data_IF_246825922821
#
_entry.id   IF_246825922821
#
_cell.length_a   1.000
_cell.length_b   1.000
_cell.length_c   1.000
_cell.angle_alpha   90.00
_cell.angle_beta   90.00
_cell.angle_gamma   90.00
#
_symmetry.space_group_name_H-M   'P 1'
#
loop_
_entity.id
_entity.type
_entity.pdbx_description
1 polymer ?
#
# COMPACT_ATOMS: atom_id res chain seq x y z
N UNK A 1 8.25 4.35 36.52
CA UNK A 1 9.14 3.43 36.62
C UNK A 1 10.14 3.34 35.63
N UNK A 2 10.94 1.61 35.53
CA UNK A 2 11.39 1.68 34.22
C UNK A 2 11.16 0.86 33.71
N UNK A 3 11.61 0.56 32.19
CA UNK A 3 11.46 -0.39 31.30
C UNK A 3 12.40 -0.86 30.28
N UNK A 4 12.66 -1.72 30.83
CA UNK A 4 14.11 -2.50 29.50
C UNK A 4 13.84 -3.27 28.61
N UNK A 5 14.00 -3.06 27.59
CA UNK A 5 14.25 -4.09 26.55
C UNK A 5 15.12 -4.98 26.15
N UNK A 6 15.34 -6.19 25.97
CA UNK A 6 16.44 -6.90 25.87
C UNK A 6 16.34 -8.12 24.95
N UNK A 7 17.24 -8.77 24.13
CA UNK A 7 17.39 -9.72 23.29
C UNK A 7 17.19 -11.12 24.00
N UNK A 8 16.44 -11.66 24.55
CA UNK A 8 16.46 -12.86 25.47
C UNK A 8 17.27 -14.08 24.45
N UNK A 9 17.24 -14.47 23.78
CA UNK A 9 17.36 -15.33 22.65
C UNK A 9 18.49 -14.75 22.13
N UNK A 10 19.09 -13.75 21.86
CA UNK A 10 20.41 -13.27 20.64
C UNK A 10 20.04 -13.51 19.06
N UNK A 11 18.92 -13.29 18.87
CA UNK A 11 18.42 -13.17 17.39
C UNK A 11 18.36 -11.75 17.00
N UNK A 12 18.44 -10.84 17.63
CA UNK A 12 18.73 -9.56 16.89
C UNK A 12 20.17 -9.39 17.15
N UNK A 13 20.65 -9.28 18.36
CA UNK A 13 22.35 -8.92 18.40
C UNK A 13 23.11 -9.88 18.40
N UNK A 14 23.12 -11.05 18.14
CA UNK A 14 23.62 -12.24 18.16
C UNK A 14 24.25 -12.67 19.54
N UNK A 15 24.01 -12.19 20.50
CA UNK A 15 24.06 -12.46 21.88
C UNK A 15 22.84 -12.54 23.17
N UNK A 16 22.52 -13.42 23.82
CA UNK A 16 21.39 -13.99 24.29
C UNK A 16 21.35 -12.97 25.62
N UNK A 17 20.26 -12.36 26.10
CA UNK A 17 20.41 -11.62 26.85
C UNK A 17 21.17 -9.83 26.90
N UNK A 18 21.27 -9.75 25.89
CA UNK A 18 21.90 -8.33 25.65
C UNK A 18 20.67 -6.94 25.72
N UNK A 19 21.18 -5.92 25.62
CA UNK A 19 20.39 -5.08 26.23
C UNK A 19 20.29 -4.05 25.18
N UNK A 20 18.41 -4.27 25.01
CA UNK A 20 18.36 -3.28 23.35
C UNK A 20 18.17 -1.66 24.02
N UNK A 21 17.02 -1.89 24.71
CA UNK A 21 16.79 0.13 25.20
C UNK A 21 16.22 -0.36 26.51
N UNK A 22 16.06 1.02 26.61
CA UNK A 22 16.03 1.41 28.52
C UNK A 22 15.03 3.09 28.47
N UNK A 23 14.25 2.50 29.21
CA UNK A 23 13.30 3.71 29.22
C UNK A 23 13.48 4.38 31.03
N UNK A 24 14.24 5.17 31.24
CA UNK A 24 14.39 5.27 33.16
C UNK A 24 13.50 6.17 33.42
N UNK A 25 13.00 6.61 34.46
CA UNK A 25 12.40 6.87 35.54
C UNK A 25 10.63 8.06 34.78
N UNK A 26 10.01 7.17 33.75
CA UNK A 26 9.03 7.05 33.18
C UNK A 26 7.80 7.15 33.95
N UNK A 27 7.01 7.93 34.33
CA UNK A 27 5.36 7.88 34.60
C UNK A 27 4.67 7.45 34.45
N UNK A 28 3.74 6.88 35.08
CA UNK A 28 2.58 6.40 35.24
C UNK A 28 1.27 6.88 34.87
N UNK A 29 1.25 8.45 35.39
CA UNK A 29 0.57 9.16 35.51
C UNK A 29 0.14 10.09 33.97
N UNK A 30 -0.62 10.01 33.11
CA UNK A 30 -0.77 10.64 31.98
C UNK A 30 -0.45 11.97 31.61
N UNK A 31 -0.46 12.58 32.73
CA UNK A 31 -0.04 14.27 32.78
C UNK A 31 1.63 14.30 33.02
N UNK A 32 2.22 13.30 33.12
CA UNK A 32 3.68 13.19 33.89
C UNK A 32 4.51 14.21 32.95
N UNK A 33 5.36 14.55 33.26
CA UNK A 33 5.71 15.86 32.79
C UNK A 33 7.37 15.39 33.79
N UNK A 34 8.66 15.15 32.12
CA UNK A 34 10.14 15.54 32.88
C UNK A 34 10.08 16.82 33.77
N UNK A 35 11.51 17.19 34.27
CA UNK A 35 11.84 18.44 34.35
C UNK A 35 11.81 19.54 33.48
N UNK A 36 11.83 19.43 32.84
CA UNK A 36 12.52 20.03 31.23
C UNK A 36 10.60 20.06 30.79
N UNK A 37 9.60 19.80 31.37
CA UNK A 37 8.30 19.80 30.53
C UNK A 37 7.88 18.75 29.38
N UNK A 38 9.15 17.97 28.73
CA UNK A 38 8.48 17.16 28.54
C UNK A 38 7.31 16.66 28.81
N UNK A 39 7.12 15.65 27.41
CA UNK A 39 6.03 14.21 28.25
C UNK A 39 6.55 13.46 28.66
N UNK A 40 6.19 12.46 29.83
CA UNK A 40 7.19 11.71 30.42
C UNK A 40 6.09 10.53 30.85
N UNK A 41 4.81 10.29 30.48
CA UNK A 41 4.01 9.19 30.28
C UNK A 41 4.84 7.79 29.43
N UNK A 42 4.96 6.95 30.32
CA UNK A 42 5.14 5.69 29.66
C UNK A 42 4.97 5.00 28.25
N UNK A 43 3.78 5.12 27.77
CA UNK A 43 3.06 4.61 26.71
C UNK A 43 3.52 5.75 25.54
N UNK A 44 3.53 6.99 25.80
CA UNK A 44 3.92 8.11 24.67
C UNK A 44 5.52 7.87 24.43
N UNK A 45 6.16 7.70 25.80
CA UNK A 45 7.64 7.61 25.63
C UNK A 45 7.97 6.70 24.99
N UNK A 46 7.60 5.73 25.15
CA UNK A 46 8.05 4.12 24.47
C UNK A 46 7.56 4.21 22.76
N UNK A 47 5.95 4.62 22.41
CA UNK A 47 5.68 4.92 21.50
C UNK A 47 6.66 5.85 20.10
N UNK A 48 7.00 6.61 20.96
CA UNK A 48 7.83 8.00 20.46
C UNK A 48 9.27 7.35 20.58
N UNK A 49 9.98 6.76 21.33
CA UNK A 49 11.53 6.48 21.44
C UNK A 49 12.02 5.05 21.29
N UNK A 50 10.56 4.06 21.20
CA UNK A 50 11.22 2.67 21.23
C UNK A 50 11.59 2.35 19.35
N UNK A 51 12.75 1.86 19.44
CA UNK A 51 12.91 1.07 17.78
C UNK A 51 12.51 -0.84 18.12
N UNK A 52 12.31 -0.74 19.05
CA UNK A 52 12.02 -2.64 18.90
C UNK A 52 10.70 -2.92 19.44
N UNK A 53 9.87 -2.19 20.33
CA UNK A 53 8.91 -2.26 21.01
C UNK A 53 7.61 -1.20 20.57
N UNK A 54 6.25 -1.54 20.06
CA UNK A 54 5.41 -0.60 20.36
C UNK A 54 4.07 -0.69 21.24
N UNK A 55 3.73 0.18 21.74
CA UNK A 55 2.71 0.66 22.66
C UNK A 55 1.64 0.11 22.07
N UNK A 56 0.74 -0.92 22.47
CA UNK A 56 -0.55 -1.47 21.95
C UNK A 56 -1.88 -1.14 23.09
N UNK A 57 -2.05 -1.59 23.81
CA UNK A 57 -3.40 -1.03 24.93
C UNK A 57 -2.50 -1.27 26.15
N UNK A 58 -3.60 -0.65 27.23
CA UNK A 58 -3.42 -1.27 28.93
C UNK A 58 -4.40 -2.76 28.32
N UNK A 59 -4.07 -3.53 28.57
CA UNK A 59 -5.00 -4.93 29.32
C UNK A 59 -6.59 -4.05 29.94
N UNK A 60 -7.43 -3.53 28.88
CA UNK A 60 -8.36 -3.29 29.37
C UNK A 60 -8.98 -4.15 29.99
N UNK A 61 -9.44 -3.70 31.23
CA UNK A 61 -10.41 -4.97 31.88
C UNK A 61 -9.73 -6.47 32.42
N UNK A 62 -8.87 -5.86 32.34
CA UNK A 62 -7.65 -6.50 33.94
C UNK A 62 -8.66 -8.30 34.04
N UNK A 63 -8.85 -9.14 33.30
CA UNK A 63 -8.59 -10.13 33.68
C UNK A 63 -7.30 -10.65 33.94
N UNK A 64 -7.45 -10.78 35.22
CA UNK A 64 -5.73 -11.72 35.61
C UNK A 64 -5.45 -13.44 34.78
N UNK A 65 -4.57 -13.71 34.46
CA UNK A 65 -4.59 -14.73 33.51
C UNK A 65 -5.38 -16.05 34.21
N UNK A 66 -6.04 -16.09 35.68
CA UNK A 66 -6.48 -16.57 36.30
C UNK A 66 -8.01 -16.27 36.50
N UNK A 67 -8.52 -15.37 35.70
CA UNK A 67 -9.90 -15.32 35.25
C UNK A 67 -10.73 -14.53 36.89
N UNK A 68 -9.78 -14.36 37.68
CA UNK A 68 -10.36 -13.07 38.57
C UNK A 68 -10.20 -12.04 38.27
N UNK A 69 -11.39 -10.88 38.95
CA UNK A 69 -12.00 -9.43 37.94
C UNK A 69 -11.15 -8.66 38.56
N UNK A 70 -10.84 -8.39 37.34
CA UNK A 70 -10.67 -6.46 37.58
C UNK A 70 -9.27 -6.46 38.00
N UNK A 71 -8.61 -5.63 37.92
CA UNK A 71 -7.55 -4.96 38.31
C UNK A 71 -8.23 -3.36 38.53
N UNK A 72 -9.18 -3.33 39.63
CA UNK A 72 -9.70 -2.22 39.95
C UNK A 72 -9.29 -1.19 40.10
N UNK A 73 -7.52 -0.78 40.04
CA UNK A 73 -7.28 -0.13 39.90
C UNK A 73 -6.42 0.68 39.03
N UNK A 74 -6.80 0.38 37.74
CA UNK A 74 -6.68 0.69 36.50
C UNK A 74 -6.34 2.55 36.79
N UNK A 75 -6.88 2.85 37.51
CA UNK A 75 -6.85 4.31 38.04
C UNK A 75 -5.26 4.87 38.55
N UNK A 76 -4.17 3.90 38.64
CA UNK A 76 -3.06 4.29 38.52
C UNK A 76 -2.29 4.24 37.43
N UNK A 77 -2.86 3.55 36.18
CA UNK A 77 -2.39 3.78 34.74
C UNK A 77 -3.46 4.61 33.98
N UNK A 78 -2.21 5.89 33.92
CA UNK A 78 -3.05 6.58 33.01
C UNK A 78 -4.49 7.42 33.61
N UNK A 79 -4.54 7.21 34.98
CA UNK A 79 -5.18 8.32 35.68
C UNK A 79 -4.42 9.48 35.48
N UNK A 80 -4.28 11.10 35.97
CA UNK A 80 -3.84 12.08 36.22
C UNK A 80 -3.29 12.43 37.45
N UNK A 81 -2.06 12.66 37.74
CA UNK A 81 -1.45 13.31 39.07
C UNK A 81 -1.84 13.37 40.19
N UNK A 82 -3.55 14.10 39.65
CA UNK A 82 -4.26 14.60 40.84
C UNK A 82 -5.39 13.89 41.52
N UNK A 83 -5.55 12.61 40.32
CA UNK A 83 -6.60 11.17 40.80
C UNK A 83 -6.19 10.71 41.79
N UNK A 84 -6.00 10.73 42.33
CA UNK A 84 -5.54 10.08 43.45
C UNK A 84 -4.11 9.40 43.45
N UNK A 85 -3.58 9.20 44.70
CA UNK A 85 -1.83 8.94 44.87
C UNK A 85 -1.04 8.13 44.40
N UNK A 86 -1.12 8.10 42.55
CA UNK A 86 -0.73 7.15 41.95
C UNK A 86 0.92 6.82 42.87
N UNK A 87 1.58 7.23 43.53
CA UNK A 87 2.40 6.95 44.16
C UNK A 87 2.80 6.01 45.34
N UNK A 88 1.44 5.82 46.11
CA UNK A 88 1.49 4.25 47.09
C UNK A 88 1.06 3.31 47.09
N UNK A 89 0.71 2.73 45.71
CA UNK A 89 -0.08 1.63 45.01
C UNK A 89 1.24 1.46 44.76
N UNK A 90 1.73 0.11 45.31
CA UNK A 90 2.73 -0.72 44.78
C UNK A 90 1.93 -1.66 43.39
N UNK A 91 2.72 -1.13 42.58
CA UNK A 91 2.60 -1.48 41.01
C UNK A 91 2.70 -2.94 40.87
N UNK A 92 1.50 -3.20 41.26
CA UNK A 92 1.73 -4.75 40.84
C UNK A 92 1.05 -5.22 39.83
N UNK A 93 1.11 -5.92 38.85
CA UNK A 93 0.17 -5.86 37.51
C UNK A 93 -0.30 -7.14 38.12
N UNK A 94 0.49 -8.10 38.34
CA UNK A 94 0.63 -9.72 38.34
C UNK A 94 0.72 -10.50 39.64
N UNK A 95 1.04 -9.82 40.96
CA UNK A 95 0.56 -10.64 42.30
C UNK A 95 1.86 -9.86 42.93
N UNK A 96 1.87 -10.50 44.04
CA UNK A 96 2.17 -9.87 45.54
C UNK A 96 4.12 -9.66 45.92
N UNK A 97 4.32 -10.80 44.42
CA UNK A 97 5.96 -11.03 44.74
C UNK A 97 6.75 -9.89 43.66
N UNK A 98 7.47 -9.31 43.84
CA UNK A 98 8.86 -8.66 43.38
C UNK A 98 8.77 -7.10 42.21
N UNK A 99 9.44 -6.61 42.72
CA UNK A 99 9.62 -5.40 41.63
C UNK A 99 9.90 -5.62 40.14
N UNK A 100 10.06 -6.79 39.87
CA UNK A 100 10.83 -6.93 38.56
C UNK A 100 9.86 -7.80 37.96
N UNK A 101 9.39 -7.14 36.29
CA UNK A 101 8.57 -8.41 36.07
C UNK A 101 9.49 -8.22 34.47
N UNK A 102 9.45 -9.57 33.70
CA UNK A 102 9.80 -9.82 32.41
C UNK A 102 9.03 -10.72 32.29
N UNK A 103 8.26 -9.80 31.10
CA UNK A 103 7.35 -10.63 29.82
C UNK A 103 8.61 -10.61 28.63
N UNK A 104 8.06 -12.43 27.92
CA UNK A 104 8.52 -12.41 26.60
C UNK A 104 7.82 -12.49 25.45
N UNK A 105 7.57 -11.78 24.60
CA UNK A 105 7.11 -11.36 23.06
C UNK A 105 7.60 -12.86 22.80
N UNK A 106 6.37 -13.79 22.59
CA UNK A 106 6.50 -15.38 22.14
C UNK A 106 5.09 -15.45 21.06
N UNK A 107 5.36 -15.98 19.96
CA UNK A 107 4.52 -16.16 19.13
C UNK A 107 4.11 -15.24 18.04
N UNK A 108 5.25 -14.13 17.59
CA UNK A 108 4.90 -13.56 16.70
C UNK A 108 4.40 -13.89 15.10
N UNK A 109 3.01 -13.89 15.18
CA UNK A 109 1.87 -14.49 13.85
C UNK A 109 2.58 -13.59 12.65
N UNK A 110 3.42 -13.84 11.76
CA UNK A 110 3.10 -13.26 10.40
C UNK A 110 2.54 -14.10 9.30
N UNK A 111 1.66 -12.67 9.00
CA UNK A 111 0.32 -13.06 7.85
C UNK A 111 0.84 -12.71 6.70
N UNK A 112 2.04 -13.42 6.08
CA UNK A 112 2.35 -12.87 4.81
C UNK A 112 1.75 -12.75 3.75
N UNK A 113 0.64 -12.88 4.01
CA UNK A 113 -0.51 -12.90 2.86
C UNK A 113 -1.98 -11.63 3.20
N UNK A 114 -1.95 -10.53 2.81
CA UNK A 114 -3.29 -9.95 3.39
C UNK A 114 -4.32 -10.78 2.61
N UNK A 115 -5.54 -10.72 3.41
CA UNK A 115 -6.81 -10.87 2.63
C UNK A 115 -7.40 -10.51 1.46
N UNK A 116 -8.12 -10.36 0.13
CA UNK A 116 -8.92 -9.29 -0.36
C UNK A 116 -9.27 -8.35 0.23
N UNK A 117 -10.44 -8.75 1.62
CA UNK A 117 -10.61 -7.50 2.36
C UNK A 117 -10.09 -6.39 3.03
N UNK A 118 -8.69 -6.94 3.36
CA UNK A 118 -7.88 -6.47 3.95
C UNK A 118 -6.69 -5.83 3.38
N UNK A 119 -7.04 -5.65 2.19
CA UNK A 119 -6.46 -5.05 0.35
C UNK A 119 -7.29 -3.90 0.27
N UNK A 120 -8.38 -4.35 0.50
CA UNK A 120 -9.71 -3.21 -0.13
C UNK A 120 -9.82 -2.27 0.83
N UNK A 121 -9.77 -2.57 2.34
CA UNK A 121 -9.50 -1.75 3.27
C UNK A 121 -8.70 -0.65 3.06
N UNK A 122 -7.56 -1.02 3.07
CA UNK A 122 -6.34 -0.54 2.89
C UNK A 122 -6.10 0.25 1.31
N UNK A 123 -6.86 0.11 0.43
CA UNK A 123 -7.11 0.83 -0.52
C UNK A 123 -8.50 2.28 -0.48
N UNK A 124 -9.00 2.17 0.80
CA UNK A 124 -10.16 2.62 1.32
C UNK A 124 -9.15 4.29 1.66
N UNK A 125 -7.78 3.88 2.34
CA UNK A 125 -7.15 5.35 2.80
C UNK A 125 -6.77 5.90 1.45
N UNK A 126 -6.30 5.59 0.61
CA UNK A 126 -6.26 6.48 -0.52
C UNK A 126 -7.36 7.06 -1.09
N UNK A 127 -8.23 7.61 -0.93
CA UNK A 127 -9.81 7.94 -1.04
C UNK A 127 -9.52 9.13 -0.81
N UNK A 128 -8.84 9.73 0.20
CA UNK A 128 -8.27 11.16 0.88
C UNK A 128 -7.49 11.84 0.02
N UNK A 129 -8.34 13.69 -1.29
CA UNK A 129 -7.00 13.75 -1.64
C UNK A 129 -6.88 15.27 -0.89
N UNK A 130 -6.59 15.48 0.23
CA UNK A 130 -6.16 16.32 0.87
C UNK A 130 -4.81 16.19 1.59
N UNK A 131 -4.71 14.93 1.92
CA UNK A 131 -3.77 14.58 2.64
C UNK A 131 -3.03 13.52 1.77
N UNK A 132 -3.34 13.41 1.32
CA UNK A 132 -2.56 12.10 0.22
C UNK A 132 -2.24 12.40 -1.31
N UNK A 133 -1.11 12.91 -1.62
CA UNK A 133 -1.12 13.26 -2.85
C UNK A 133 -0.69 12.27 -3.88
N UNK A 134 -1.52 11.78 -4.88
CA UNK A 134 -0.94 10.17 -5.61
C UNK A 134 -1.18 10.52 -7.05
N UNK A 135 -0.15 9.75 -7.96
CA UNK A 135 -0.64 9.98 -9.22
C UNK A 135 -0.90 8.96 -9.64
N UNK A 136 -0.44 7.36 -8.89
CA UNK A 136 -0.35 6.58 -10.08
C UNK A 136 -1.23 5.16 -8.60
N UNK A 137 -2.01 4.31 -8.91
CA UNK A 137 -2.25 3.71 -7.92
C UNK A 137 -2.37 2.54 -8.57
N UNK A 138 -1.59 1.29 -8.16
CA UNK A 138 -1.28 0.26 -8.96
C UNK A 138 -2.00 -1.35 -7.80
N UNK A 139 -2.74 -1.82 -8.69
CA UNK A 139 -3.49 -3.09 -7.78
C UNK A 139 -2.82 -3.94 -7.29
N UNK A 140 -1.36 -4.37 -7.33
CA UNK A 140 -0.57 -5.58 -7.03
C UNK A 140 -0.59 -6.99 -8.38
N UNK A 141 -0.75 -7.68 -7.27
CA UNK A 141 -0.74 -9.14 -7.69
C UNK A 141 -2.37 -9.41 -7.46
N UNK A 142 -3.35 -8.81 -6.82
CA UNK A 142 -4.44 -9.39 -6.80
C UNK A 142 -4.43 -10.47 -5.94
N UNK A 143 -5.34 -11.76 -5.75
CA UNK A 143 -5.54 -12.72 -4.97
C UNK A 143 -5.28 -14.11 -6.33
N UNK A 144 -4.33 -14.59 -5.46
CA UNK A 144 -4.01 -15.47 -7.11
C UNK A 144 -4.62 -16.57 -6.54
N UNK A 145 -5.02 -16.86 -5.56
CA UNK A 145 -6.11 -18.26 -5.20
C UNK A 145 -7.77 -17.84 -5.85
N UNK A 146 -7.98 -16.96 -5.58
CA UNK A 146 -9.56 -15.90 -7.03
C UNK A 146 -9.48 -15.37 -7.42
N UNK A 147 -10.10 -15.93 -8.60
CA UNK A 147 -10.28 -14.81 -9.78
C UNK A 147 -11.18 -13.84 -9.19
N UNK A 148 -12.43 -14.04 -8.11
CA UNK A 148 -13.46 -12.57 -8.01
C UNK A 148 -12.96 -11.85 -6.98
N UNK A 149 -12.08 -12.69 -6.12
CA UNK A 149 -11.67 -11.48 -5.21
C UNK A 149 -10.41 -10.68 -6.11
N UNK A 150 -9.80 -11.30 -7.12
CA UNK A 150 -8.63 -10.67 -7.37
C UNK A 150 -9.44 -9.67 -8.74
N UNK A 151 -10.65 -9.50 -8.67
CA UNK A 151 -11.62 -8.62 -9.66
C UNK A 151 -12.34 -7.40 -8.76
N UNK A 152 -12.38 -7.73 -7.40
CA UNK A 152 -12.91 -6.84 -6.21
C UNK A 152 -11.86 -6.27 -5.81
N UNK A 153 -10.91 -6.34 -5.52
CA UNK A 153 -9.87 -5.52 -5.42
C UNK A 153 -9.72 -4.30 -6.76
N UNK A 154 -9.74 -5.18 -8.28
CA UNK A 154 -9.80 -4.21 -9.07
C UNK A 154 -10.34 -3.08 -9.47
N UNK A 155 -11.68 -3.54 -8.97
CA UNK A 155 -12.59 -2.70 -8.90
C UNK A 155 -12.95 -1.82 -7.82
N UNK A 156 -12.03 -2.01 -6.81
CA UNK A 156 -11.89 -1.05 -5.92
C UNK A 156 -10.91 -0.08 -6.32
N UNK A 157 -9.73 -0.25 -6.91
CA UNK A 157 -8.11 0.37 -7.43
C UNK A 157 -9.49 1.53 -8.27
N UNK A 158 -10.29 1.07 -9.51
CA UNK A 158 -10.95 1.83 -10.28
C UNK A 158 -11.69 2.87 -9.64
N UNK A 159 -12.87 2.28 -8.92
CA UNK A 159 -13.45 3.36 -7.72
C UNK A 159 -12.81 4.39 -6.88
N UNK A 160 -11.21 4.33 -6.62
CA UNK A 160 -10.86 5.03 -5.90
C UNK A 160 -10.33 6.14 -6.67
N UNK A 161 -9.82 5.76 -8.00
CA UNK A 161 -9.18 6.59 -9.01
C UNK A 161 -10.52 7.53 -9.63
N UNK A 162 -11.77 6.72 -10.44
CA UNK A 162 -12.38 7.43 -10.50
C UNK A 162 -13.52 8.49 -9.73
N UNK A 163 -13.17 8.10 -8.72
CA UNK A 163 -13.68 9.39 -7.67
C UNK A 163 -13.20 10.44 -7.27
N UNK A 164 -11.76 10.00 -7.15
CA UNK A 164 -10.37 11.15 -6.86
C UNK A 164 -10.10 12.31 -7.82
N UNK A 165 -10.73 11.41 -9.11
CA UNK A 165 -10.16 12.14 -10.66
C UNK A 165 -8.61 12.68 -10.90
N UNK A 166 -7.46 12.60 -9.78
CA UNK A 166 -6.11 13.54 -9.86
C UNK A 166 -5.38 12.08 -10.16
N UNK A 167 -5.69 10.78 -10.26
CA UNK A 167 -4.80 9.86 -10.28
C UNK A 167 -5.28 8.31 -11.36
N UNK A 168 -4.11 7.42 -11.99
CA UNK A 168 -4.43 6.44 -12.86
C UNK A 168 -4.38 5.50 -11.91
N UNK A 169 -5.43 4.21 -12.16
CA UNK A 169 -5.37 2.84 -11.37
C UNK A 169 -4.91 2.35 -12.82
N UNK A 170 -3.84 1.08 -12.22
CA UNK A 170 -3.43 0.09 -13.32
C UNK A 170 -3.33 -1.34 -12.43
N UNK A 171 -4.08 -1.84 -13.83
CA UNK A 171 -4.71 -3.39 -13.19
C UNK A 171 -4.37 -4.71 -14.13
N UNK A 172 -3.54 -5.23 -13.76
CA UNK A 172 -3.57 -6.90 -14.47
C UNK A 172 -4.88 -7.95 -14.43
N UNK A 173 -4.56 -8.61 -15.05
CA UNK A 173 -5.26 -9.59 -15.62
C UNK A 173 -5.23 -10.50 -13.65
N UNK A 174 -5.97 -11.54 -13.65
CA UNK A 174 -5.83 -12.71 -12.72
C UNK A 174 -4.57 -13.63 -12.67
N UNK A 175 -4.16 -13.87 -12.30
CA UNK A 175 -3.26 -14.85 -12.38
C UNK A 175 -3.49 -16.05 -13.08
N UNK A 176 -3.98 -16.85 -12.85
CA UNK A 176 -4.42 -17.90 -13.39
C UNK A 176 -5.50 -17.74 -14.70
N UNK A 177 -5.50 -16.73 -15.05
CA UNK A 177 -5.94 -16.67 -16.19
C UNK A 177 -4.80 -16.75 -17.55
N UNK A 178 -3.56 -16.40 -17.31
CA UNK A 178 -2.28 -16.42 -18.14
C UNK A 178 -1.62 -17.36 -17.83
N UNK A 179 -0.66 -17.53 -16.77
CA UNK A 179 -0.19 -18.37 -16.32
C UNK A 179 -0.61 -20.02 -15.70
N UNK A 180 -0.01 -20.80 -16.87
CA UNK A 180 -0.27 -21.97 -16.69
C UNK A 180 -1.43 -22.47 -17.63
N UNK A 181 -1.44 -21.77 -18.26
CA UNK A 181 -2.54 -21.92 -19.48
C UNK A 181 -1.83 -21.97 -20.58
N UNK A 182 -2.12 -22.98 -21.49
CA UNK A 182 -1.00 -23.36 -23.15
C UNK A 182 -1.84 -22.65 -24.34
N UNK A 183 -2.78 -22.45 -24.27
CA UNK A 183 -3.49 -21.74 -25.25
C UNK A 183 -3.72 -20.70 -25.45
N UNK A 184 -2.99 -20.02 -26.09
CA UNK A 184 -3.01 -18.27 -26.25
C UNK A 184 -4.11 -17.69 -27.06
N UNK A 185 -5.19 -18.39 -27.44
CA UNK A 185 -6.39 -18.22 -27.95
C UNK A 185 -6.93 -17.87 -26.02
N UNK A 186 -7.21 -18.93 -25.59
CA UNK A 186 -7.72 -19.18 -24.43
C UNK A 186 -7.37 -18.25 -23.16
N UNK A 187 -6.15 -17.83 -23.35
CA UNK A 187 -5.29 -16.67 -22.83
C UNK A 187 -5.94 -15.36 -22.43
N UNK A 188 -5.84 -15.07 -24.09
CA UNK A 188 -6.73 -14.09 -24.66
C UNK A 188 -8.35 -13.79 -24.24
N UNK A 189 -8.78 -14.96 -24.41
CA UNK A 189 -10.28 -15.05 -23.83
C UNK A 189 -10.58 -14.65 -22.39
N UNK A 190 -9.45 -15.51 -21.45
CA UNK A 190 -9.81 -15.27 -20.19
C UNK A 190 -9.18 -13.75 -19.46
N UNK A 191 -8.40 -13.24 -20.33
CA UNK A 191 -8.42 -11.81 -20.20
C UNK A 191 -9.59 -10.82 -20.17
N UNK A 192 -10.10 -10.76 -21.83
CA UNK A 192 -11.33 -10.50 -22.03
C UNK A 192 -12.35 -10.55 -21.13
N UNK A 193 -12.68 -11.66 -20.48
CA UNK A 193 -13.47 -11.89 -19.61
C UNK A 193 -13.49 -11.48 -17.93
N UNK A 194 -12.28 -11.47 -17.83
CA UNK A 194 -11.85 -10.82 -16.60
C UNK A 194 -12.18 -9.74 -16.24
N UNK A 195 -11.56 -8.43 -17.85
CA UNK A 195 -12.01 -7.17 -17.94
C UNK A 195 -13.49 -6.82 -17.69
N UNK A 196 -14.29 -7.75 -18.58
CA UNK A 196 -15.66 -7.46 -19.31
C UNK A 196 -16.78 -6.99 -18.21
N UNK A 197 -16.20 -7.23 -17.04
CA UNK A 197 -17.48 -6.63 -15.73
C UNK A 197 -16.95 -5.44 -15.17
N UNK A 198 -15.62 -5.03 -15.67
CA UNK A 198 -14.88 -4.19 -14.80
C UNK A 198 -15.06 -2.21 -15.65
N UNK A 199 -15.72 -1.62 -14.43
CA UNK A 199 -16.54 -0.27 -14.65
C UNK A 199 -15.45 0.69 -16.12
N UNK A 200 -16.30 0.69 -16.68
CA UNK A 200 -15.86 1.50 -17.80
C UNK A 200 -14.91 3.26 -17.47
N UNK A 201 -14.13 3.39 -17.24
CA UNK A 201 -13.33 4.77 -17.01
C UNK A 201 -12.30 5.17 -17.60
N UNK A 202 -12.26 6.51 -17.27
CA UNK A 202 -10.77 6.67 -17.90
C UNK A 202 -9.38 6.97 -17.28
N UNK A 203 -9.81 6.66 -15.90
CA UNK A 203 -9.00 6.88 -15.00
C UNK A 203 -8.49 5.53 -14.35
N UNK A 204 -8.94 4.55 -15.35
CA UNK A 204 -8.41 3.09 -15.59
C UNK A 204 -7.22 2.68 -16.56
N UNK A 205 -6.18 1.75 -16.80
CA UNK A 205 -5.35 0.85 -17.52
C UNK A 205 -4.84 -0.29 -17.19
N UNK A 206 -5.67 -1.15 -18.09
CA UNK A 206 -5.55 -2.74 -18.30
C UNK A 206 -4.74 -3.26 -19.40
N UNK A 207 -3.60 -4.09 -18.46
CA UNK A 207 -2.53 -4.80 -19.22
C UNK A 207 -3.08 -6.02 -19.44
N UNK A 208 -2.03 -7.00 -20.70
CA UNK A 208 -2.49 -8.05 -20.63
C UNK A 208 -2.12 -9.27 -20.11
N UNK A 209 -1.30 -9.23 -18.69
CA UNK A 209 -0.92 -10.01 -18.39
C UNK A 209 0.31 -10.28 -17.27
N UNK A 210 1.35 -11.04 -17.05
CA UNK A 210 2.68 -11.25 -16.07
C UNK A 210 3.74 -11.68 -16.82
N UNK A 211 4.42 -11.10 -16.15
CA UNK A 211 5.81 -11.17 -16.83
C UNK A 211 6.86 -12.22 -15.54
N UNK A 212 7.90 -12.76 -15.85
CA UNK A 212 8.63 -13.66 -15.46
C UNK A 212 10.26 -13.61 -15.35
N UNK A 213 10.51 -13.10 -14.00
CA UNK A 213 11.54 -12.46 -13.28
C UNK A 213 11.90 -13.32 -12.72
N UNK A 214 13.55 -13.23 -12.71
CA UNK A 214 14.80 -13.49 -11.43
C UNK A 214 14.28 -12.49 -10.11
N UNK A 215 14.17 -13.37 -8.64
CA UNK A 215 14.08 -12.08 -7.73
C UNK A 215 15.49 -12.69 -6.86
N UNK A 216 16.80 -11.88 -7.18
CA UNK A 216 17.84 -12.08 -6.77
C UNK A 216 17.76 -11.92 -5.27
N UNK A 217 16.75 -11.74 -4.24
CA UNK A 217 16.76 -11.25 -2.83
C UNK A 217 16.40 -12.82 -2.61
N UNK A 218 15.47 -13.38 -3.20
CA UNK A 218 14.96 -14.63 -3.37
C UNK A 218 15.62 -15.83 -3.90
N UNK A 219 16.65 -15.69 -4.49
CA UNK A 219 17.00 -16.55 -5.23
C UNK A 219 16.49 -17.64 -6.38
N UNK A 220 15.42 -16.90 -6.97
CA UNK A 220 14.21 -17.72 -7.75
C UNK A 220 13.25 -17.09 -8.48
N UNK A 221 12.98 -17.94 -9.72
CA UNK A 221 12.25 -17.29 -10.75
C UNK A 221 10.85 -17.03 -10.56
N UNK A 222 9.81 -15.97 -10.67
CA UNK A 222 8.34 -15.93 -10.40
C UNK A 222 7.98 -15.00 -11.33
N UNK A 223 6.68 -15.24 -11.52
CA UNK A 223 5.88 -14.35 -11.82
C UNK A 223 5.38 -12.88 -11.07
N UNK A 224 5.37 -12.15 -11.41
CA UNK A 224 5.19 -10.35 -11.18
C UNK A 224 3.90 -10.01 -12.43
N UNK A 225 2.97 -9.23 -11.91
CA UNK A 225 1.61 -8.60 -13.07
C UNK A 225 2.77 -7.25 -13.79
N UNK A 226 2.41 -7.26 -14.34
CA UNK A 226 2.72 -6.46 -15.77
C UNK A 226 2.42 -4.47 -15.01
N UNK A 227 1.34 -4.47 -14.59
CA UNK A 227 0.63 -3.34 -13.94
C UNK A 227 2.04 -2.42 -13.36
N UNK A 228 2.73 -2.42 -12.27
CA UNK A 228 3.96 -1.91 -11.80
C UNK A 228 5.11 -1.53 -12.93
N UNK A 229 4.82 -2.30 -14.07
CA UNK A 229 6.00 -1.80 -15.27
C UNK A 229 5.26 -1.05 -16.23
N UNK A 230 3.83 -1.17 -16.68
CA UNK A 230 3.16 0.12 -17.12
C UNK A 230 2.96 1.54 -16.42
N UNK A 231 2.87 1.55 -15.27
CA UNK A 231 2.88 2.32 -14.57
C UNK A 231 4.16 3.11 -14.41
N UNK A 232 5.12 2.07 -14.37
CA UNK A 232 6.76 2.46 -14.38
C UNK A 232 7.34 3.49 -15.43
N UNK A 233 6.48 2.87 -17.12
CA UNK A 233 6.73 3.85 -18.01
C UNK A 233 6.32 5.02 -17.71
N UNK A 234 4.54 4.71 -17.99
CA UNK A 234 4.27 6.27 -17.61
C UNK A 234 5.12 7.49 -16.60
N UNK A 235 5.75 6.86 -15.86
CA UNK A 235 6.41 7.63 -14.63
C UNK A 235 7.85 7.89 -15.51
N UNK A 236 8.21 6.76 -16.18
CA UNK A 236 9.59 7.42 -16.88
C UNK A 236 9.48 8.70 -18.03
N UNK A 237 8.21 8.57 -18.23
CA UNK A 237 8.02 9.52 -19.61
C UNK A 237 8.01 10.95 -19.22
N UNK A 238 7.30 10.99 -17.78
CA UNK A 238 6.80 12.15 -17.22
C UNK A 238 8.35 12.66 -16.53
N UNK A 239 9.21 11.66 -16.15
CA UNK A 239 10.78 11.97 -15.26
C UNK A 239 11.21 12.20 -16.85
N UNK A 240 11.06 12.61 -17.94
CA UNK A 240 11.68 12.76 -19.13
C UNK A 240 10.91 14.01 -19.79
N UNK A 241 10.31 15.15 -18.97
CA UNK A 241 9.58 16.35 -19.01
C UNK A 241 8.51 16.10 -20.27
N UNK A 242 8.22 14.74 -20.04
CA UNK A 242 6.81 14.78 -21.76
C UNK A 242 5.73 14.27 -21.26
N UNK A 243 4.73 14.40 -20.29
CA UNK A 243 3.77 13.70 -19.33
C UNK A 243 2.65 13.47 -20.77
N UNK A 244 2.85 14.12 -21.78
CA UNK A 244 2.06 14.22 -22.67
C UNK A 244 2.23 12.89 -24.11
N UNK A 245 3.33 12.27 -23.65
CA UNK A 245 3.65 11.30 -24.76
C UNK A 245 3.28 9.92 -24.01
N UNK A 246 2.77 8.97 -25.40
CA UNK A 246 2.30 7.67 -25.28
C UNK A 246 3.58 6.80 -24.25
N UNK A 247 3.33 6.40 -23.55
CA UNK A 247 4.29 5.41 -22.81
C UNK A 247 4.58 3.87 -23.41
N UNK A 248 3.74 4.11 -25.02
CA UNK A 248 3.64 2.31 -25.45
C UNK A 248 4.48 2.49 -26.79
N UNK A 249 4.99 1.79 -27.52
CA UNK A 249 6.07 1.43 -28.95
C UNK A 249 6.99 1.01 -28.56
N UNK A 250 8.02 1.42 -29.23
CA UNK A 250 9.09 0.81 -29.56
C UNK A 250 10.28 1.82 -28.93
N UNK A 251 9.85 2.95 -29.35
CA UNK A 251 10.94 3.93 -28.34
C UNK A 251 10.93 4.35 -27.09
N UNK A 252 9.59 3.74 -26.29
CA UNK A 252 9.56 3.82 -24.59
C UNK A 252 8.91 2.97 -24.11
N UNK A 253 8.30 1.95 -24.72
CA UNK A 253 7.46 0.99 -23.97
C UNK A 253 8.01 -0.40 -23.54
N UNK A 254 9.74 -0.20 -24.01
CA UNK A 254 10.28 -1.72 -23.16
C UNK A 254 10.12 -1.62 -21.84
N UNK A 255 9.87 -3.09 -21.66
CA UNK A 255 9.82 -3.59 -20.64
C UNK A 255 11.03 -4.42 -20.29
N UNK A 256 11.64 -3.56 -19.05
CA UNK A 256 12.73 -4.58 -18.32
C UNK A 256 12.76 -5.01 -17.58
N UNK A 257 13.98 -6.41 -17.42
CA UNK A 257 13.88 -7.12 -16.05
C UNK A 257 13.21 -8.45 -16.85
N UNK A 258 12.27 -8.19 -17.49
CA UNK A 258 11.43 -9.55 -17.82
C UNK A 258 12.12 -10.63 -18.81
N UNK A 259 12.30 -11.90 -18.42
CA UNK A 259 12.88 -13.04 -19.05
C UNK A 259 11.98 -13.51 -20.26
N UNK A 260 10.72 -14.03 -19.57
CA UNK A 260 9.76 -14.01 -20.41
C UNK A 260 8.55 -13.24 -20.11
N UNK A 261 7.30 -13.54 -20.96
CA UNK A 261 5.94 -13.12 -20.57
C UNK A 261 5.33 -14.80 -20.23
N UNK A 262 4.12 -14.61 -19.65
CA UNK A 262 3.16 -15.54 -19.15
C UNK A 262 2.29 -15.78 -20.29
N UNK A 263 1.95 -14.44 -21.39
CA UNK A 263 1.43 -14.37 -22.16
C UNK A 263 1.96 -13.78 -23.32
N UNK A 264 2.07 -14.22 -24.82
CA UNK A 264 2.60 -13.02 -25.25
C UNK A 264 1.53 -13.39 -26.52
N UNK A 265 0.77 -12.52 -26.91
CA UNK A 265 -0.58 -12.26 -28.10
C UNK A 265 0.17 -12.50 -29.50
N UNK A 266 -0.59 -12.65 -30.43
CA UNK A 266 -0.36 -13.08 -31.62
C UNK A 266 -1.19 -11.59 -32.16
N UNK A 267 -0.32 -11.33 -33.54
CA UNK A 267 -1.12 -9.66 -33.96
C UNK A 267 -2.92 -10.18 -34.28
N UNK A 268 -3.61 -10.96 -34.54
CA UNK A 268 -4.96 -11.15 -34.32
C UNK A 268 -5.40 -11.69 -32.74
N UNK A 269 -5.05 -11.21 -32.02
CA UNK A 269 -5.01 -11.72 -30.37
C UNK A 269 -5.10 -10.07 -29.91
N UNK A 270 -3.72 -9.51 -30.42
CA UNK A 270 -4.10 -7.99 -30.08
C UNK A 270 -4.81 -6.89 -30.73
N UNK A 271 -5.02 -7.27 -31.59
CA UNK A 271 -6.08 -6.73 -31.91
C UNK A 271 -7.39 -6.28 -31.49
N UNK A 272 -7.65 -7.77 -31.37
CA UNK A 272 -8.41 -8.66 -30.23
C UNK A 272 -8.55 -7.51 -28.72
N UNK A 273 -7.81 -8.23 -27.71
CA UNK A 273 -7.44 -7.19 -26.52
C UNK A 273 -7.74 -5.82 -27.15
N UNK A 274 -7.00 -5.05 -28.15
CA UNK A 274 -7.17 -3.98 -28.26
C UNK A 274 -8.39 -3.18 -28.20
N UNK A 275 -8.98 -4.12 -29.12
CA UNK A 275 -10.97 -3.18 -29.28
C UNK A 275 -11.53 -3.58 -27.73
N UNK A 276 -10.95 -4.48 -26.52
CA UNK A 276 -11.39 -4.49 -25.66
C UNK A 276 -10.80 -4.11 -24.31
N UNK A 277 -10.13 -2.82 -25.13
CA UNK A 277 -9.38 -1.90 -23.83
C UNK A 277 -8.01 -2.43 -23.15
N UNK A 278 -7.67 -3.28 -23.97
CA UNK A 278 -6.37 -4.30 -23.12
C UNK A 278 -5.35 -3.71 -23.76
N UNK A 279 -4.42 -3.11 -23.06
CA UNK A 279 -3.26 -2.86 -23.67
C UNK A 279 -2.10 -4.19 -23.87
N UNK A 280 -1.90 -4.53 -25.24
CA UNK A 280 -1.21 -5.76 -25.16
C UNK A 280 0.22 -5.53 -25.06
N UNK A 281 0.71 -6.23 -24.16
CA UNK A 281 2.64 -6.60 -24.12
C UNK A 281 2.83 -7.78 -24.91
N UNK A 282 3.09 -7.31 -25.48
CA UNK A 282 4.13 -8.52 -27.04
C UNK A 282 5.84 -8.83 -26.48
N UNK A 283 6.16 -9.84 -27.00
CA UNK A 283 7.51 -10.16 -27.37
C UNK A 283 7.84 -9.75 -29.09
N UNK A 284 8.65 -9.55 -29.25
CA UNK A 284 8.88 -8.55 -30.70
C UNK A 284 10.48 -9.11 -30.75
N UNK A 285 10.42 -10.36 -32.02
CA UNK A 285 11.74 -10.64 -32.56
C UNK A 285 12.96 -9.31 -32.42
N UNK A 286 13.92 -8.91 -32.06
CA UNK A 286 15.03 -8.45 -32.36
C UNK A 286 14.98 -7.10 -31.22
N UNK A 287 13.86 -6.81 -30.77
CA UNK A 287 13.05 -5.65 -29.77
C UNK A 287 12.51 -5.81 -28.31
N UNK A 288 12.86 -7.08 -27.88
CA UNK A 288 12.25 -7.24 -26.57
C UNK A 288 10.85 -7.46 -26.22
N UNK A 289 10.96 -7.11 -25.33
CA UNK A 289 9.13 -7.05 -24.55
C UNK A 289 9.05 -5.53 -24.55
N UNK A 290 7.68 -5.24 -25.42
CA UNK A 290 6.99 -3.86 -25.25
C UNK A 290 5.54 -3.58 -25.14
N UNK A 291 5.08 -2.42 -24.20
CA UNK A 291 3.57 -2.46 -24.32
C UNK A 291 3.45 -2.05 -25.36
N UNK A 292 2.30 -2.38 -26.13
CA UNK A 292 1.84 -2.31 -27.75
C UNK A 292 0.27 -1.60 -27.62
N UNK A 293 0.20 -0.81 -26.51
CA UNK A 293 -0.88 -0.56 -26.46
C UNK A 293 -1.17 0.76 -25.70
N UNK A 294 -2.31 2.02 -25.50
CA UNK A 294 -1.99 3.05 -24.81
C UNK A 294 -3.39 4.06 -24.50
N UNK A 295 -4.43 2.78 -24.79
CA UNK A 295 -6.03 3.03 -23.85
C UNK A 295 -5.93 2.93 -22.28
N UNK A 296 -7.06 3.81 -22.49
CA UNK A 296 -7.70 4.10 -20.90
C UNK A 296 -8.56 2.79 -21.12
N UNK A 297 -9.22 2.37 -19.81
CA UNK A 297 -10.47 1.37 -19.43
C UNK A 297 -11.96 1.89 -20.31
N UNK A 298 -11.94 3.04 -20.88
CA UNK A 298 -12.84 3.89 -21.32
C UNK A 298 -13.66 3.02 -22.54
N UNK A 299 -14.83 2.61 -22.48
CA UNK A 299 -15.44 2.42 -23.79
C UNK A 299 -15.76 3.22 -25.25
N UNK A 300 -16.89 4.28 -24.34
CA UNK A 300 -17.20 5.48 -25.33
C UNK A 300 -15.66 5.68 -26.12
N UNK A 301 -15.72 6.15 -27.04
CA UNK A 301 -14.46 7.21 -28.32
C UNK A 301 -14.76 8.36 -27.34
N UNK A 302 -13.69 8.95 -26.87
CA UNK A 302 -13.01 10.40 -26.69
C UNK A 302 -11.39 10.58 -26.52
N UNK A 303 -11.53 11.79 -26.30
CA UNK A 303 -9.80 12.16 -26.13
C UNK A 303 -9.29 11.46 -24.84
N UNK A 304 -10.12 10.88 -24.06
CA UNK A 304 -9.50 10.55 -22.82
C UNK A 304 -9.83 9.03 -23.04
N UNK A 305 -9.78 8.04 -23.90
CA UNK A 305 -9.95 6.86 -24.37
C UNK A 305 -8.04 6.52 -24.57
N UNK A 306 -7.35 7.81 -24.07
CA UNK A 306 -5.76 7.53 -24.35
C UNK A 306 -5.06 8.08 -23.01
N UNK A 307 -3.99 6.57 -22.58
CA UNK A 307 -3.51 7.21 -22.07
C UNK A 307 -2.74 8.40 -21.63
N UNK A 308 -1.91 9.04 -22.42
CA UNK A 308 -0.77 9.94 -22.68
C UNK A 308 -2.46 11.42 -22.19
N UNK A 309 -3.14 11.32 -22.95
CA UNK A 309 -4.34 12.64 -22.75
C UNK A 309 -5.18 12.91 -21.35
N UNK A 310 -5.64 11.61 -20.67
CA UNK A 310 -5.84 11.66 -19.33
C UNK A 310 -4.70 12.22 -18.42
N UNK A 311 -3.27 11.76 -18.32
CA UNK A 311 -1.99 11.76 -17.64
C UNK A 311 -2.06 13.59 -17.87
N UNK A 312 -1.72 13.68 -19.24
CA UNK A 312 -1.98 15.17 -19.32
C UNK A 312 -3.21 16.10 -18.53
N UNK A 313 -3.98 15.92 -18.59
CA UNK A 313 -5.52 16.64 -17.93
C UNK A 313 -4.96 15.97 -16.58
N UNK A 314 -4.65 15.18 -15.83
CA UNK A 314 -4.44 15.10 -14.68
C UNK A 314 -3.88 15.99 -13.93
N UNK A 315 -2.39 16.10 -14.55
CA UNK A 315 -1.12 17.31 -14.56
C UNK A 315 -1.48 18.48 -14.76
N UNK A 316 -2.54 18.80 -15.37
CA UNK A 316 -2.82 20.01 -15.65
C UNK A 316 -4.10 20.38 -14.47
N UNK A 317 -4.84 19.92 -14.34
CA UNK A 317 -5.88 20.06 -12.78
C UNK A 317 -5.12 19.86 -12.12
N UNK A 318 -3.96 19.15 -11.77
CA UNK A 318 -3.55 19.71 -10.39
C UNK A 318 -2.71 20.75 -9.98
N UNK A 319 -1.86 20.90 -10.85
CA UNK A 319 -1.35 22.24 -11.37
C UNK A 319 -1.86 23.47 -11.76
N UNK A 320 -3.32 23.48 -12.08
CA UNK A 320 -4.22 24.87 -11.76
C UNK A 320 -4.75 24.98 -10.36
N UNK A 321 -5.40 23.40 -9.79
CA UNK A 321 -5.78 23.39 -8.70
C UNK A 321 -4.85 23.66 -7.22
N UNK A 322 -3.23 23.91 -7.61
CA UNK A 322 -2.47 24.13 -6.98
C UNK A 322 -2.23 25.93 -6.67
N UNK A 323 -2.45 26.31 -7.73
CA UNK A 323 -2.21 27.51 -7.98
C UNK A 323 -3.41 28.42 -7.79
N UNK A 324 -4.72 27.88 -8.22
CA UNK A 324 -6.05 28.34 -7.46
C UNK A 324 -5.58 28.73 -6.26
N UNK A 325 -5.43 27.76 -5.29
CA UNK A 325 -5.17 27.58 -4.16
C UNK A 325 -4.63 29.56 -3.23
N UNK A 326 -3.79 29.63 -3.95
CA UNK A 326 -3.48 31.02 -4.16
C UNK A 326 -3.90 32.63 -4.00
N UNK A 327 -5.16 31.84 -4.83
CA UNK A 327 -6.19 33.18 -5.33
C UNK A 327 -7.64 33.05 -4.41
N UNK A 328 -7.77 32.18 -3.28
CA UNK A 328 -8.41 31.29 -2.02
C UNK A 328 -9.05 32.68 -1.47
N UNK A 329 -10.16 33.17 -1.43
CA UNK A 329 -10.49 33.67 -0.45
C UNK A 329 -10.14 35.40 -0.95
N UNK A 330 -9.39 35.51 -1.85
CA UNK A 330 -9.19 36.80 -2.54
C UNK A 330 -10.71 37.66 -3.35
N UNK A 331 -10.49 38.65 -3.07
CA UNK A 331 -11.61 39.69 -4.19
C UNK A 331 -11.33 39.26 -5.69
N UNK A 332 -12.81 39.29 -6.40
CA UNK A 332 -12.19 39.15 -8.03
C UNK A 332 -12.91 40.59 -8.59
N UNK A 333 -11.16 40.86 -8.28
CA UNK A 333 -10.64 42.20 -9.26
C UNK A 333 -9.79 41.80 -10.29
N UNK A 334 -9.33 42.49 -11.12
CA UNK A 334 -8.51 43.19 -11.90
C UNK A 334 -7.10 42.40 -11.69
N UNK A 335 -6.68 42.35 -10.48
CA UNK A 335 -5.46 41.61 -10.21
C UNK A 335 -5.42 39.79 -9.93
N UNK A 336 -6.69 39.46 -10.04
CA UNK A 336 -6.20 38.11 -9.24
C UNK A 336 -7.03 37.20 -10.32
N UNK A 337 -7.82 38.15 -11.40
CA UNK A 337 -7.75 37.39 -12.75
C UNK A 337 -6.74 36.82 -13.33
#
# INVERSE_FOLDING_TARGET
>A
MHIVVYDSTGVITGKPNTLLEKFTYVSKANDGKTASGAVNYYPTVVLNKSQYVYWGSHENDAYDVSGNAAITSLANFGGTSNAGNPSTTTFDLFSSDSANRSYTFVKGAETLSATSGEIITGLNEFVDTETLDIDYLLMGPGDASSKTNTQAIAAKVLSVCSGRKDAVGFISPYYGDVVGVTSSATQTQNVVDFYSSMQATSFGVFDSGWKYIYDRFADKYRYVPLNGDVAGLCASVTANGTPWFSPAGLNRGAIRGAVKLAFSPTKSERDTLYQKRVNPVTSLPGQGIVLFGDKTALASPSAFDRINVRRLFNVIEKTIGNAAKGVLFELNDEFTR
#
